data_IF_739062921442
#
_entry.id   IF_739062921442
#
_cell.length_a   1.000
_cell.length_b   1.000
_cell.length_c   1.000
_cell.angle_alpha   90.00
_cell.angle_beta   90.00
_cell.angle_gamma   90.00
#
_symmetry.space_group_name_H-M   'P 1'
#
loop_
_entity.id
_entity.type
_entity.pdbx_description
1 polymer ?
#
# COMPACT_ATOMS: atom_id res chain seq x y z
N UNK A 1 3.35 14.10 15.67
CA UNK A 1 2.60 13.43 14.65
C UNK A 1 3.28 12.14 14.20
N UNK A 2 2.67 11.04 14.10
CA UNK A 2 3.00 9.76 13.24
C UNK A 2 3.08 10.06 11.81
N UNK A 3 4.26 9.77 11.42
CA UNK A 3 4.74 11.17 9.58
C UNK A 3 4.84 10.03 8.61
N UNK A 4 3.83 8.64 9.46
CA UNK A 4 3.78 7.55 8.10
C UNK A 4 2.89 7.98 7.47
N UNK A 5 3.17 6.57 6.21
CA UNK A 5 1.99 6.30 5.73
C UNK A 5 0.75 5.34 6.14
N UNK A 6 -0.59 6.07 5.50
CA UNK A 6 -1.56 5.56 6.48
C UNK A 6 -1.62 3.90 6.38
N UNK A 7 -2.15 3.55 7.63
CA UNK A 7 -1.98 2.08 7.62
C UNK A 7 -0.66 1.00 7.83
N UNK A 8 0.68 1.83 7.91
CA UNK A 8 1.84 0.95 7.76
C UNK A 8 2.24 0.93 9.05
N UNK A 9 2.76 -0.40 8.95
CA UNK A 9 3.10 -1.03 10.18
C UNK A 9 4.46 -1.04 10.42
N UNK A 10 5.36 -0.61 9.54
CA UNK A 10 6.59 -0.16 9.74
C UNK A 10 6.52 0.97 10.87
N UNK A 11 5.66 1.74 10.91
CA UNK A 11 5.53 3.11 11.93
C UNK A 11 5.32 2.85 13.34
N UNK A 12 5.36 1.16 13.84
CA UNK A 12 5.31 1.22 15.33
C UNK A 12 6.62 1.38 15.81
N UNK A 13 6.52 1.31 17.14
CA UNK A 13 7.58 1.52 17.97
C UNK A 13 8.28 0.17 18.00
N UNK A 14 7.83 -0.79 18.19
CA UNK A 14 8.43 -1.97 18.57
C UNK A 14 7.74 -2.81 17.53
N UNK A 15 8.52 -3.51 16.39
CA UNK A 15 8.21 -4.18 15.05
C UNK A 15 8.97 -5.76 15.73
N UNK A 16 7.73 -6.75 15.89
CA UNK A 16 7.97 -7.63 16.51
C UNK A 16 6.62 -9.37 15.51
N UNK A 17 7.21 -10.09 15.41
CA UNK A 17 6.15 -10.78 14.73
C UNK A 17 5.08 -11.06 15.41
N UNK A 18 4.93 -10.91 16.62
CA UNK A 18 3.52 -10.91 17.49
C UNK A 18 2.42 -9.37 17.16
N UNK A 19 3.37 -8.43 16.87
CA UNK A 19 2.61 -6.95 16.66
C UNK A 19 2.18 -6.80 15.42
N UNK A 20 3.02 -7.19 14.33
CA UNK A 20 2.90 -7.76 12.89
C UNK A 20 1.55 -8.26 12.81
N UNK A 21 1.67 -10.01 13.33
CA UNK A 21 0.31 -10.56 13.38
C UNK A 21 -1.07 -9.86 13.64
N UNK A 22 -0.96 -9.54 14.69
CA UNK A 22 -2.17 -8.50 15.17
C UNK A 22 -2.72 -7.33 14.66
N UNK A 23 -1.60 -6.58 14.29
CA UNK A 23 -2.11 -5.42 13.34
C UNK A 23 -2.79 -5.79 11.93
N UNK A 24 -2.22 -7.15 11.25
CA UNK A 24 -2.72 -7.66 10.06
C UNK A 24 -3.96 -8.38 10.94
N UNK A 25 -4.17 -9.28 11.72
CA UNK A 25 -5.60 -9.58 12.14
C UNK A 25 -6.26 -8.79 12.01
N UNK A 26 -6.62 -7.49 13.12
CA UNK A 26 -7.40 -6.37 13.05
C UNK A 26 -7.96 -5.59 12.18
N UNK A 27 -6.63 -5.25 10.91
CA UNK A 27 -7.13 -5.08 9.83
C UNK A 27 -7.57 -5.69 8.67
N UNK A 28 -7.38 -6.92 8.96
CA UNK A 28 -8.30 -7.54 8.43
C UNK A 28 -9.78 -8.04 8.74
N UNK A 29 -9.62 -7.79 10.31
CA UNK A 29 -11.27 -7.72 10.88
C UNK A 29 -11.96 -6.73 10.67
N UNK A 30 -11.11 -5.92 10.00
CA UNK A 30 -11.87 -4.17 9.95
C UNK A 30 -12.10 -4.65 8.47
N UNK A 31 -12.16 -5.53 7.37
CA UNK A 31 -11.90 -5.50 6.03
C UNK A 31 -11.21 -4.80 5.24
N UNK A 32 -10.21 -4.21 6.32
CA UNK A 32 -9.01 -3.94 5.37
C UNK A 32 -7.53 -5.02 4.72
N UNK A 33 -7.65 -5.60 3.61
CA UNK A 33 -6.97 -6.62 3.12
C UNK A 33 -5.50 -6.02 2.90
N UNK A 34 -5.17 -5.08 2.94
CA UNK A 34 -4.45 -4.28 2.45
C UNK A 34 -3.37 -3.41 3.40
N UNK A 35 -2.09 -3.73 3.25
CA UNK A 35 -1.09 -3.06 4.74
C UNK A 35 0.05 -3.03 4.20
N UNK A 36 0.69 -1.14 4.31
CA UNK A 36 1.74 -0.87 4.24
C UNK A 36 3.02 -1.71 5.18
N UNK A 37 4.24 -2.31 4.72
CA UNK A 37 5.10 -2.64 5.61
C UNK A 37 6.58 -1.75 4.98
N UNK A 38 6.39 -0.50 5.82
CA UNK A 38 7.59 0.13 4.63
C UNK A 38 7.15 0.13 3.17
N UNK A 39 8.37 -0.68 2.11
CA UNK A 39 8.10 -0.25 0.93
C UNK A 39 6.87 -1.22 0.39
N UNK A 40 6.95 -2.58 1.27
CA UNK A 40 6.12 -3.50 0.51
C UNK A 40 4.88 -3.97 1.28
N UNK A 41 3.84 -4.14 0.28
CA UNK A 41 2.60 -4.61 0.25
C UNK A 41 2.00 -6.03 0.66
N UNK A 42 1.81 -5.87 1.63
CA UNK A 42 0.70 -7.33 2.25
C UNK A 42 -0.85 -7.14 2.00
N UNK A 43 -0.57 -8.22 1.02
CA UNK A 43 -2.73 -8.93 1.17
C UNK A 43 -3.05 -9.50 1.77
N UNK A 44 -3.84 -9.75 2.31
CA UNK A 44 -4.46 -10.88 3.02
C UNK A 44 -5.79 -11.38 1.72
N UNK A 45 -5.60 -12.68 1.52
CA UNK A 45 -7.00 -13.07 0.73
C UNK A 45 -8.54 -13.30 1.64
N UNK A 46 -9.34 -12.01 0.92
CA UNK A 46 -10.65 -11.93 1.81
C UNK A 46 -11.29 -13.13 1.49
N UNK A 47 -11.59 -14.18 0.44
CA UNK A 47 -12.23 -15.16 0.49
C UNK A 47 -13.56 -14.41 -0.40
N UNK A 48 -14.10 -13.12 -0.50
CA UNK A 48 -15.28 -12.79 -1.01
C UNK A 48 -14.78 -11.27 -2.00
N UNK A 49 -15.90 -11.06 -3.04
CA UNK A 49 -15.34 -9.55 -3.49
C UNK A 49 -15.84 -8.77 -2.79
N UNK A 50 -14.97 -7.63 -2.73
CA UNK A 50 -14.79 -6.65 -2.19
C UNK A 50 -15.07 -5.25 -3.32
N UNK A 51 -15.63 -4.22 -2.80
CA UNK A 51 -15.87 -2.81 -3.79
C UNK A 51 -14.46 -1.87 -4.01
N UNK A 52 -13.14 -2.84 -3.68
CA UNK A 52 -11.95 -1.72 -3.92
C UNK A 52 -11.46 -1.48 -4.96
N UNK A 53 -12.21 -2.05 -6.51
CA UNK A 53 -11.21 -2.32 -7.65
C UNK A 53 -12.07 -1.36 -8.70
N UNK A 54 -12.65 -0.75 -8.03
CA UNK A 54 -14.15 0.29 -8.97
C UNK A 54 -12.97 0.86 -9.81
N UNK A 55 -13.99 1.76 -10.99
CA UNK A 55 -13.13 2.66 -11.26
C UNK A 55 -12.59 4.09 -10.63
N UNK A 56 -13.77 4.27 -9.99
CA UNK A 56 -13.65 5.57 -8.49
C UNK A 56 -12.22 5.52 -7.95
N UNK A 57 -12.23 3.87 -7.59
CA UNK A 57 -10.84 3.88 -7.05
C UNK A 57 -9.79 3.93 -7.45
N UNK A 58 -9.85 3.26 -9.07
CA UNK A 58 -8.24 3.84 -9.29
C UNK A 58 -8.02 5.33 -10.11
N UNK A 59 -8.97 5.84 -10.34
CA UNK A 59 -8.66 7.52 -10.27
C UNK A 59 -8.18 8.02 -9.27
N UNK A 60 -8.54 7.96 -8.16
CA UNK A 60 -8.06 8.22 -6.81
C UNK A 60 -6.61 8.00 -6.44
N UNK A 61 -5.96 7.18 -7.07
CA UNK A 61 -4.51 6.46 -6.62
C UNK A 61 -3.59 6.86 -8.43
N UNK A 62 -3.79 7.60 -9.20
CA UNK A 62 -3.79 8.14 -10.22
C UNK A 62 -1.89 8.98 -9.85
N UNK A 63 -2.39 10.07 -8.70
CA UNK A 63 -1.66 10.74 -8.40
C UNK A 63 -0.41 10.34 -8.38
N UNK A 64 0.17 11.33 -8.12
CA UNK A 64 1.83 11.09 -7.52
C UNK A 64 1.82 11.14 -5.63
N UNK A 65 0.53 11.39 -4.88
CA UNK A 65 0.93 11.95 -3.59
C UNK A 65 -0.47 10.82 -3.41
N UNK A 66 -0.09 9.66 -2.98
CA UNK A 66 -0.78 8.46 -2.53
C UNK A 66 -0.46 8.31 -1.17
N UNK A 67 0.58 9.15 -0.35
CA UNK A 67 1.28 8.47 1.14
C UNK A 67 -0.15 9.20 1.93
N UNK A 68 -0.89 9.50 1.95
CA UNK A 68 -2.32 9.54 2.77
C UNK A 68 -3.83 9.18 2.02
N UNK A 69 -3.91 8.08 1.06
CA UNK A 69 -4.26 7.12 0.46
C UNK A 69 -4.16 5.85 1.51
N UNK A 70 -5.38 4.71 1.65
CA UNK A 70 -4.87 3.66 2.43
C UNK A 70 -4.02 2.99 1.56
N UNK A 71 -3.33 1.96 1.93
CA UNK A 71 -2.37 0.90 1.39
C UNK A 71 -3.11 0.31 0.00
N UNK A 72 -2.87 0.11 -0.91
CA UNK A 72 -3.71 -0.82 -1.89
C UNK A 72 -2.55 -0.85 -3.25
N UNK A 73 -3.08 -1.66 -3.86
CA UNK A 73 -2.28 -2.33 -5.04
C UNK A 73 -2.09 -1.15 -6.28
N UNK A 74 -3.00 -0.46 -6.52
CA UNK A 74 -3.17 0.92 -7.24
C UNK A 74 -2.09 1.68 -6.90
N UNK A 75 -1.62 1.95 -5.51
CA UNK A 75 -0.57 2.76 -5.09
C UNK A 75 0.58 2.50 -5.61
N UNK A 76 0.66 0.69 -5.46
CA UNK A 76 1.66 0.28 -5.82
C UNK A 76 2.43 0.62 -7.22
N UNK A 77 1.51 -0.23 -8.08
CA UNK A 77 1.33 -0.12 -9.62
C UNK A 77 1.71 1.38 -9.89
N UNK A 78 0.58 2.43 -9.28
CA UNK A 78 1.29 3.67 -9.43
C UNK A 78 2.39 4.30 -9.32
N UNK A 79 3.17 3.88 -8.45
CA UNK A 79 4.39 4.38 -7.86
C UNK A 79 5.54 4.06 -9.12
N UNK A 80 5.63 2.18 -9.48
CA UNK A 80 6.38 1.75 -10.47
C UNK A 80 6.18 2.78 -11.33
N UNK A 81 5.20 2.81 -12.22
CA UNK A 81 4.62 3.75 -13.33
C UNK A 81 5.00 5.02 -13.26
N UNK A 82 5.10 5.98 -12.18
CA UNK A 82 5.91 7.06 -11.78
C UNK A 82 7.28 7.27 -11.92
N UNK A 83 7.75 5.74 -11.27
CA UNK A 83 9.33 6.04 -11.16
C UNK A 83 10.25 5.57 -12.81
N UNK A 84 9.07 4.27 -13.37
CA UNK A 84 9.17 4.56 -15.12
C UNK A 84 9.79 5.70 -15.66
N UNK A 85 8.50 6.41 -15.64
CA UNK A 85 8.88 7.44 -16.34
C UNK A 85 9.92 8.51 -15.83
N UNK A 86 10.52 8.70 -14.71
CA UNK A 86 11.60 9.24 -13.75
C UNK A 86 10.75 10.66 -13.06
N UNK A 87 10.00 10.57 -13.00
CA UNK A 87 8.75 11.79 -12.40
C UNK A 87 8.96 11.69 -10.74
N UNK A 88 9.53 11.31 -10.46
CA UNK A 88 10.25 11.23 -8.95
C UNK A 88 12.12 11.69 -8.84
N UNK A 89 12.35 12.35 -9.46
CA UNK A 89 13.33 12.80 -9.94
C UNK A 89 14.71 11.96 -9.93
N UNK A 90 14.64 11.12 -10.26
CA UNK A 90 15.80 9.65 -10.46
C UNK A 90 15.66 9.47 -12.00
N UNK A 91 14.98 9.95 -13.32
CA UNK A 91 15.17 10.12 -14.31
C UNK A 91 14.34 8.50 -14.77
N UNK A 92 14.14 8.28 -16.16
CA UNK A 92 13.23 7.33 -16.90
C UNK A 92 13.99 6.20 -16.25
N UNK A 93 13.80 4.65 -15.56
CA UNK A 93 14.02 3.49 -15.28
C UNK A 93 13.29 2.13 -15.63
N UNK A 94 13.78 1.11 -15.69
CA UNK A 94 13.17 -0.17 -15.70
C UNK A 94 12.23 -0.69 -14.64
N UNK A 95 11.13 -1.05 -14.33
CA UNK A 95 10.25 -1.24 -12.71
C UNK A 95 9.63 -2.46 -13.25
N UNK A 96 9.88 -3.26 -11.98
CA UNK A 96 9.27 -4.70 -11.46
C UNK A 96 8.41 -4.96 -10.71
N UNK A 97 6.99 -5.67 -10.42
CA UNK A 97 6.45 -5.68 -9.55
C UNK A 97 6.85 -7.31 -8.79
N UNK A 98 6.79 -7.78 -8.18
CA UNK A 98 7.12 -9.25 -7.24
C UNK A 98 5.61 -9.15 -6.98
N UNK A 99 5.08 -10.72 -6.65
CA UNK A 99 4.29 -10.63 -5.67
C UNK A 99 4.16 -12.39 -5.54
#
# INVERSE_FOLDING_TARGET
PPSGRAGDLAALSELDEAALLSGLRERFLSQHIYTDIGDILVAVNPFQPLPLYGREVSERYQSLQTDSLPPHIFAVAGRAYHAMLGRRGGGPRNQCILV
#
